data_IF_593185135690
#
_entry.id   IF_593185135690
#
_cell.length_a   1.000
_cell.length_b   1.000
_cell.length_c   1.000
_cell.angle_alpha   90.00
_cell.angle_beta   90.00
_cell.angle_gamma   90.00
#
_symmetry.space_group_name_H-M   'P 1'
#
loop_
_entity.id
_entity.type
_entity.pdbx_description
1 polymer ?
#
# COMPACT_ATOMS: atom_id res chain seq x y z
N UNK A 1 11.21 23.69 16.46
CA UNK A 1 11.91 23.97 15.22
C UNK A 1 11.33 23.17 14.05
N UNK A 2 10.62 22.49 14.25
CA UNK A 2 9.81 21.61 12.55
C UNK A 2 9.12 22.27 12.10
N UNK A 3 8.73 23.02 12.76
CA UNK A 3 7.08 23.47 11.96
C UNK A 3 7.39 24.35 10.58
N UNK A 4 8.88 25.08 10.36
CA UNK A 4 8.91 25.59 9.12
C UNK A 4 8.88 24.91 8.13
N UNK A 5 9.40 23.43 8.44
CA UNK A 5 9.81 22.24 7.14
C UNK A 5 8.33 22.22 7.02
N UNK A 6 6.79 22.23 7.20
CA UNK A 6 5.76 22.13 6.56
C UNK A 6 5.38 22.82 5.73
N UNK A 7 6.22 24.29 5.50
CA UNK A 7 5.78 25.31 4.66
C UNK A 7 5.64 24.80 2.90
N UNK A 8 4.62 25.64 2.61
CA UNK A 8 5.09 24.98 1.03
C UNK A 8 5.45 26.00 0.75
N UNK A 9 6.56 25.50 -0.19
CA UNK A 9 7.95 26.09 -0.56
C UNK A 9 9.29 26.34 0.09
N UNK A 10 9.13 25.15 1.47
CA UNK A 10 10.52 24.57 2.01
C UNK A 10 11.03 24.13 1.64
N UNK A 11 12.77 24.56 1.13
CA UNK A 11 13.56 23.56 0.87
C UNK A 11 14.33 22.59 1.26
N UNK A 12 13.72 21.38 1.62
CA UNK A 12 14.31 20.75 2.99
C UNK A 12 16.53 20.74 3.00
N UNK A 13 16.70 21.44 4.04
CA UNK A 13 18.47 21.24 3.36
C UNK A 13 19.06 19.48 3.36
N UNK A 14 19.15 19.30 2.49
CA UNK A 14 19.91 17.98 1.82
C UNK A 14 21.30 17.98 2.74
N UNK A 15 21.52 17.15 3.08
CA UNK A 15 23.45 17.16 3.69
C UNK A 15 24.10 15.48 2.36
N UNK A 16 24.56 16.43 1.40
CA UNK A 16 25.10 15.90 0.50
C UNK A 16 26.31 14.90 0.81
N UNK A 17 27.20 15.66 2.02
CA UNK A 17 28.22 14.83 2.90
C UNK A 17 27.88 13.73 3.41
N UNK A 18 26.33 13.63 4.16
CA UNK A 18 25.56 12.25 4.91
C UNK A 18 24.66 11.63 3.92
N UNK A 19 24.97 11.38 2.65
CA UNK A 19 24.36 10.51 1.37
C UNK A 19 22.85 11.00 1.57
N UNK A 20 21.84 11.88 2.43
CA UNK A 20 20.85 11.84 2.97
C UNK A 20 19.74 12.76 1.51
N UNK A 21 19.93 12.12 0.59
CA UNK A 21 18.28 12.99 -0.19
C UNK A 21 17.51 13.69 0.21
N UNK A 22 16.77 14.78 -0.73
CA UNK A 22 15.15 15.36 -0.67
C UNK A 22 14.30 13.87 -0.31
N UNK A 23 13.46 14.68 1.19
CA UNK A 23 12.98 13.63 1.66
C UNK A 23 11.25 13.41 1.12
N UNK A 24 10.80 11.99 0.47
CA UNK A 24 9.72 11.55 -0.03
C UNK A 24 8.58 11.53 0.62
N UNK A 25 7.71 11.43 0.39
CA UNK A 25 5.96 11.02 0.77
C UNK A 25 5.40 9.45 0.75
N UNK A 26 5.23 8.75 1.59
CA UNK A 26 4.42 7.93 1.46
C UNK A 26 3.52 7.51 2.68
N UNK A 27 2.49 7.78 1.91
CA UNK A 27 1.09 7.50 2.97
C UNK A 27 0.35 6.40 2.94
N UNK A 28 1.11 5.03 2.45
CA UNK A 28 0.32 3.65 2.58
C UNK A 28 1.75 3.10 3.71
N UNK A 29 1.58 2.27 4.61
CA UNK A 29 2.00 1.23 5.79
C UNK A 29 2.54 -0.08 4.50
N UNK A 30 3.20 -1.02 5.12
CA UNK A 30 3.59 -2.28 4.44
C UNK A 30 2.22 -3.35 4.84
N UNK A 31 2.22 -3.98 3.58
CA UNK A 31 0.91 -4.70 3.42
C UNK A 31 1.21 -5.78 4.78
N UNK A 32 0.59 -6.32 5.22
CA UNK A 32 0.35 -7.48 6.24
C UNK A 32 1.09 -8.42 5.73
N UNK A 33 1.74 -9.82 6.51
CA UNK A 33 2.66 -10.74 5.65
C UNK A 33 1.47 -11.63 5.03
N UNK A 34 2.32 -11.96 3.97
CA UNK A 34 1.59 -12.58 2.72
C UNK A 34 0.25 -11.96 1.88
N UNK A 35 0.44 -10.34 2.18
CA UNK A 35 -0.44 -9.32 1.32
C UNK A 35 0.61 -8.85 0.23
N UNK A 36 0.52 -8.51 -0.84
CA UNK A 36 0.99 -8.07 -2.13
C UNK A 36 0.09 -6.36 -1.97
N UNK A 37 1.12 -5.75 -2.33
CA UNK A 37 0.50 -3.65 -2.41
C UNK A 37 -0.29 -3.85 -3.60
N UNK A 38 -1.68 -3.79 -3.93
CA UNK A 38 -2.10 -4.00 -5.11
C UNK A 38 -2.54 -2.26 -5.54
N UNK A 39 -2.56 -1.79 -6.69
CA UNK A 39 -3.65 -0.60 -7.33
C UNK A 39 -4.81 -0.29 -6.35
N UNK A 40 -5.55 0.81 -5.79
CA UNK A 40 -7.03 0.35 -5.59
C UNK A 40 -7.72 -0.22 -6.78
N UNK A 41 -9.11 0.19 -6.43
CA UNK A 41 -9.98 0.06 -8.00
C UNK A 41 -10.40 1.36 -8.62
N UNK A 42 -10.12 1.41 -9.64
CA UNK A 42 -9.61 2.34 -10.58
C UNK A 42 -11.47 3.23 -10.60
N UNK A 43 -11.77 4.03 -9.55
CA UNK A 43 -12.24 5.36 -9.75
C UNK A 43 -12.59 6.10 -11.42
N UNK A 44 -13.77 5.68 -12.14
CA UNK A 44 -13.22 5.63 -13.59
C UNK A 44 -13.24 7.25 -13.64
N UNK A 45 -13.66 8.52 -12.40
CA UNK A 45 -13.48 9.61 -12.86
C UNK A 45 -12.53 10.41 -12.61
N UNK A 46 -11.46 9.98 -12.40
CA UNK A 46 -10.35 10.83 -12.24
C UNK A 46 -8.73 9.99 -11.61
N UNK A 47 -8.10 10.14 -12.99
CA UNK A 47 -6.89 9.90 -13.21
C UNK A 47 -6.05 8.61 -12.34
N UNK A 48 -6.00 7.41 -13.25
CA UNK A 48 -5.18 6.23 -12.82
C UNK A 48 -4.21 6.65 -11.42
N UNK A 49 -4.64 6.77 -10.29
CA UNK A 49 -4.32 6.71 -9.08
C UNK A 49 -3.57 5.07 -9.03
N UNK A 50 -2.12 4.94 -9.58
CA UNK A 50 -1.14 4.36 -9.18
C UNK A 50 -0.57 3.91 -8.18
N UNK A 51 -1.11 4.83 -6.98
CA UNK A 51 -1.05 4.80 -5.42
C UNK A 51 -1.37 3.18 -5.17
N UNK A 52 -0.79 2.39 -4.96
CA UNK A 52 -0.65 1.25 -4.40
C UNK A 52 -1.82 1.00 -2.98
N UNK A 53 -2.78 1.67 -3.04
CA UNK A 53 -3.77 1.93 -1.88
C UNK A 53 -4.27 0.57 -1.08
N UNK A 54 -3.86 -0.49 -2.03
CA UNK A 54 -5.04 -2.08 -1.32
C UNK A 54 -3.72 -3.01 -0.98
N UNK A 55 -3.92 -3.79 -0.05
CA UNK A 55 -3.03 -5.52 -0.25
C UNK A 55 -3.90 -5.89 -0.67
N UNK A 56 -3.64 -6.57 -1.61
CA UNK A 56 -4.30 -8.44 -2.10
C UNK A 56 -3.66 -9.70 -1.47
N UNK A 57 -4.31 -10.46 -1.64
CA UNK A 57 -3.64 -11.79 -1.52
C UNK A 57 -4.78 -12.51 -2.18
N UNK A 58 -4.03 -13.95 -2.76
CA UNK A 58 -4.73 -15.06 -3.04
C UNK A 58 -4.98 -16.26 -2.28
N UNK A 59 -6.12 -16.90 -2.43
CA UNK A 59 -6.69 -17.76 -1.07
C UNK A 59 -7.44 -18.87 -2.29
N UNK A 60 -6.88 -20.57 -1.96
CA UNK A 60 -6.79 -21.47 -2.48
C UNK A 60 -7.96 -22.04 -1.46
N UNK A 61 -9.26 -22.41 -1.66
CA UNK A 61 -10.25 -23.52 -0.95
C UNK A 61 -10.60 -24.48 -1.50
N UNK A 62 -10.24 -25.50 -2.26
CA UNK A 62 -10.69 -26.66 -3.10
C UNK A 62 -11.00 -27.70 -2.20
N UNK A 63 -12.41 -27.27 -0.98
CA UNK A 63 -12.71 -28.52 -0.22
C UNK A 63 -14.14 -29.66 -1.02
N UNK A 64 -14.17 -29.53 -2.22
CA UNK A 64 -15.28 -30.49 -2.71
C UNK A 64 -16.78 -30.05 -2.95
N UNK A 65 -17.14 -29.17 -2.51
CA UNK A 65 -18.40 -28.46 -2.30
C UNK A 65 -17.80 -26.98 -2.76
N UNK A 66 -17.79 -27.19 -4.05
CA UNK A 66 -17.33 -25.68 -4.95
C UNK A 66 -19.07 -25.31 -4.57
N UNK A 67 -19.01 -23.68 -4.05
CA UNK A 67 -20.42 -23.41 -4.26
C UNK A 67 -21.18 -23.17 -5.87
N UNK A 68 -21.97 -23.87 -6.34
CA UNK A 68 -22.80 -24.13 -7.37
C UNK A 68 -23.19 -22.90 -7.89
N UNK A 69 -22.75 -22.06 -8.73
CA UNK A 69 -23.16 -21.00 -9.47
C UNK A 69 -23.29 -19.74 -8.41
N UNK A 70 -21.64 -19.41 -8.54
CA UNK A 70 -21.12 -17.96 -8.15
C UNK A 70 -20.88 -17.34 -9.69
N UNK A 71 -21.39 -16.44 -9.89
CA UNK A 71 -21.32 -15.51 -10.92
C UNK A 71 -20.10 -15.51 -11.23
N UNK A 72 -19.19 -15.48 -12.39
CA UNK A 72 -18.03 -14.86 -12.51
C UNK A 72 -18.06 -13.51 -12.12
N UNK A 73 -17.24 -12.99 -11.08
CA UNK A 73 -17.37 -11.69 -10.66
C UNK A 73 -17.77 -11.50 -9.68
N UNK A 74 -18.44 -12.79 -8.74
CA UNK A 74 -19.18 -11.57 -7.23
C UNK A 74 -17.89 -11.58 -6.38
N UNK A 75 -18.40 -10.31 -6.38
CA UNK A 75 -17.65 -9.76 -4.87
C UNK A 75 -18.32 -9.89 -3.73
N UNK A 76 -17.40 -9.98 -2.59
CA UNK A 76 -18.16 -10.44 -1.14
C UNK A 76 -17.37 -9.11 -0.46
N UNK A 77 -18.30 -8.34 0.49
CA UNK A 77 -17.47 -7.93 1.74
C UNK A 77 -17.49 -8.49 2.51
N UNK A 78 -16.47 -8.92 3.46
CA UNK A 78 -16.87 -9.14 5.16
C UNK A 78 -17.04 -8.01 5.98
N UNK A 79 -17.16 -8.41 7.41
CA UNK A 79 -17.21 -7.82 8.28
C UNK A 79 -16.20 -7.04 8.71
N UNK A 80 -15.08 -7.54 8.34
CA UNK A 80 -13.37 -7.31 8.46
C UNK A 80 -13.04 -6.47 7.41
N UNK A 81 -13.87 -5.82 6.62
CA UNK A 81 -13.55 -5.04 5.58
C UNK A 81 -12.56 -5.88 4.61
N UNK A 82 -12.70 -6.62 4.23
CA UNK A 82 -12.06 -7.67 3.53
C UNK A 82 -12.71 -7.82 2.14
N UNK A 83 -12.56 -7.16 0.91
CA UNK A 83 -13.02 -7.71 -0.16
C UNK A 83 -12.36 -8.97 -1.02
N UNK A 84 -13.68 -10.25 -0.61
CA UNK A 84 -13.23 -11.63 -1.61
C UNK A 84 -14.19 -11.41 -2.96
N UNK A 85 -12.94 -11.74 -4.05
CA UNK A 85 -13.20 -11.47 -5.67
C UNK A 85 -12.85 -13.11 -5.97
N UNK A 86 -14.14 -14.02 -6.17
CA UNK A 86 -13.76 -14.79 -7.08
C UNK A 86 -13.41 -15.46 -8.19
N UNK A 87 -12.49 -16.27 -8.62
CA UNK A 87 -11.78 -16.44 -9.60
C UNK A 87 -12.77 -17.24 -10.98
N UNK A 88 -13.79 -16.73 -10.92
CA UNK A 88 -14.81 -17.28 -12.58
C UNK A 88 -15.51 -18.47 -11.41
N UNK A 89 -16.10 -18.96 -12.07
CA UNK A 89 -18.01 -19.99 -11.80
C UNK A 89 -17.15 -21.62 -11.31
N UNK A 90 -15.81 -21.80 -11.39
CA UNK A 90 -15.28 -23.08 -11.12
C UNK A 90 -14.25 -22.96 -10.30
N UNK A 91 -13.67 -21.87 -9.98
CA UNK A 91 -12.39 -22.05 -9.34
C UNK A 91 -12.70 -21.71 -7.92
N UNK A 92 -12.06 -22.90 -7.71
CA UNK A 92 -11.49 -22.98 -5.87
C UNK A 92 -10.82 -21.82 -5.27
N UNK A 93 -10.13 -20.85 -6.12
CA UNK A 93 -9.06 -19.71 -6.02
C UNK A 93 -10.52 -18.07 -5.42
N UNK A 94 -10.05 -17.27 -5.06
CA UNK A 94 -10.24 -16.20 -4.97
C UNK A 94 -9.40 -15.24 -4.34
N UNK A 95 -9.58 -13.62 -4.83
CA UNK A 95 -8.65 -12.80 -3.75
C UNK A 95 -9.29 -11.64 -3.12
N UNK A 96 -8.35 -11.74 -2.47
CA UNK A 96 -8.77 -11.40 -0.64
C UNK A 96 -8.19 -9.59 -1.23
N UNK A 97 -8.89 -8.59 -1.11
CA UNK A 97 -8.50 -7.11 -0.92
C UNK A 97 -8.48 -6.44 0.17
N UNK A 98 -7.96 -5.65 0.89
CA UNK A 98 -8.07 -4.92 2.12
C UNK A 98 -7.29 -3.47 1.57
N UNK A 99 -8.01 -2.95 2.37
CA UNK A 99 -7.09 -1.28 2.69
C UNK A 99 -6.01 -1.27 3.12
N UNK A 100 -4.99 -0.34 2.54
CA UNK A 100 -3.61 -0.19 3.03
C UNK A 100 -3.54 0.16 4.33
N UNK A 101 -3.24 0.09 5.64
CA UNK A 101 -2.80 0.75 6.67
C UNK A 101 -2.33 2.20 6.11
N UNK A 102 -2.34 2.95 6.61
CA UNK A 102 -1.91 4.45 6.68
C UNK A 102 -0.48 4.37 7.55
N UNK A 103 0.18 4.70 7.23
CA UNK A 103 1.36 5.32 8.06
C UNK A 103 1.17 6.56 9.03
N UNK A 104 1.85 5.83 9.62
CA UNK A 104 1.62 7.55 11.16
C UNK A 104 2.46 8.41 10.72
N UNK A 105 3.94 7.72 10.33
CA UNK A 105 4.76 8.79 9.72
C UNK A 105 4.90 8.32 8.21
N UNK A 106 4.43 9.24 7.40
CA UNK A 106 4.19 9.35 5.79
C UNK A 106 5.63 9.67 5.16
N UNK A 107 6.37 10.50 6.28
CA UNK A 107 7.77 10.87 5.72
C UNK A 107 8.67 10.26 5.36
N UNK A 108 9.18 10.21 4.82
CA UNK A 108 10.80 10.01 4.71
C UNK A 108 11.97 10.11 4.27
N UNK A 109 12.96 9.94 4.63
CA UNK A 109 14.04 9.92 3.98
C UNK A 109 15.28 8.64 3.65
N UNK A 110 15.89 8.69 2.28
CA UNK A 110 16.57 7.93 2.11
C UNK A 110 18.11 7.85 2.16
N UNK A 111 18.62 7.81 2.87
CA UNK A 111 20.28 7.75 3.94
C UNK A 111 21.51 6.75 2.67
N UNK A 112 22.12 7.30 2.03
CA UNK A 112 23.11 6.41 1.57
C UNK A 112 24.02 5.72 2.47
N UNK A 113 24.36 4.30 3.10
CA UNK A 113 24.96 4.09 3.93
C UNK A 113 26.75 3.83 2.42
N UNK A 114 27.87 3.56 3.94
CA UNK A 114 29.10 3.70 3.07
C UNK A 114 29.32 2.46 2.75
N UNK A 115 28.10 1.85 2.56
CA UNK A 115 28.65 -0.29 2.08
C UNK A 115 27.64 -0.39 0.81
N UNK A 116 27.38 1.11 0.05
CA UNK A 116 26.35 0.59 -1.48
C UNK A 116 24.98 0.90 -1.28
N UNK A 117 24.74 0.33 0.33
CA UNK A 117 22.95 0.16 0.27
C UNK A 117 22.11 1.73 0.88
N UNK A 118 21.15 1.86 0.63
CA UNK A 118 20.08 2.81 0.82
C UNK A 118 19.16 2.56 1.91
N UNK A 119 19.30 3.09 3.35
CA UNK A 119 18.68 3.20 4.22
C UNK A 119 17.36 3.84 4.81
N UNK A 120 15.64 3.60 4.25
CA UNK A 120 15.16 4.45 4.50
C UNK A 120 14.80 4.44 5.87
N UNK A 121 14.60 6.37 6.58
CA UNK A 121 14.00 6.27 7.83
C UNK A 121 12.81 7.04 7.72
N UNK A 122 11.70 6.57 8.44
CA UNK A 122 10.60 7.27 8.30
C UNK A 122 10.11 8.26 8.99
N UNK A 123 9.22 9.44 9.48
CA UNK A 123 9.14 10.10 10.35
C UNK A 123 7.90 10.96 10.46
N UNK A 124 7.13 11.95 10.91
CA UNK A 124 6.10 12.79 11.41
C UNK A 124 6.32 14.11 11.31
N UNK A 125 5.95 15.16 10.13
CA UNK A 125 5.75 16.34 10.43
C UNK A 125 4.65 17.11 11.64
N UNK A 126 4.01 16.12 11.94
CA UNK A 126 2.98 17.15 13.34
C UNK A 126 3.61 16.08 14.71
N UNK A 127 4.70 17.34 15.33
CA UNK A 127 4.58 17.21 16.78
C UNK A 127 4.02 18.24 17.30
#
# INVERSE_FOLDING_TARGET
MITAMKRPGFSWPTCPEGGAGKPGYDRYADCPAGWQPVAGDQDYDHGRSGELSRCSRTVRVCNGRTPQSADSDRQENTREGITREFLGRNSCEYREYVARPLRAQPYYFDIKSEQGGTERHYFDLRH
#
